data_IF_790770193133
#
_entry.id   IF_790770193133
#
_cell.length_a   1.000
_cell.length_b   1.000
_cell.length_c   1.000
_cell.angle_alpha   90.00
_cell.angle_beta   90.00
_cell.angle_gamma   90.00
#
_symmetry.space_group_name_H-M   'P 1'
#
loop_
_entity.id
_entity.type
_entity.pdbx_description
1 polymer ?
#
# COMPACT_ATOMS: atom_id res chain seq x y z
N UNK A 1 -14.21 20.79 6.43
CA UNK A 1 -14.91 19.66 5.79
C UNK A 1 -13.56 19.09 5.00
N UNK A 2 -13.47 18.06 5.29
CA UNK A 2 -12.02 17.63 4.72
C UNK A 2 -11.78 17.69 3.59
N UNK A 3 -11.03 17.99 2.79
CA UNK A 3 -10.50 17.67 1.17
C UNK A 3 -9.50 16.95 0.80
N UNK A 4 -8.80 16.43 1.97
CA UNK A 4 -7.59 15.47 1.93
C UNK A 4 -8.35 13.84 1.79
N UNK A 5 -9.47 13.64 1.02
CA UNK A 5 -9.89 12.37 1.63
C UNK A 5 -10.39 11.55 0.15
N UNK A 6 -10.48 12.64 -0.77
CA UNK A 6 -10.35 11.89 -2.43
C UNK A 6 -8.73 12.12 -3.23
N UNK A 7 -8.05 12.79 -2.02
CA UNK A 7 -6.68 13.35 -3.19
C UNK A 7 -5.61 12.29 -2.44
N UNK A 8 -5.83 11.30 -1.27
CA UNK A 8 -5.10 10.53 -0.88
C UNK A 8 -5.42 8.86 -1.22
N UNK A 9 -6.02 8.59 -2.28
CA UNK A 9 -6.30 7.32 -2.70
C UNK A 9 -5.21 6.76 -3.48
N UNK A 10 -5.06 5.63 -3.22
CA UNK A 10 -3.93 4.64 -3.44
C UNK A 10 -3.63 4.27 -5.28
N UNK A 11 -3.16 4.38 -6.79
CA UNK A 11 -3.45 4.16 -7.13
C UNK A 11 -2.33 3.32 -8.06
N UNK A 12 -1.43 3.25 -7.64
CA UNK A 12 -0.43 2.49 -7.82
C UNK A 12 0.77 1.45 -6.42
N UNK A 13 0.94 0.43 -6.40
CA UNK A 13 1.79 -0.31 -5.41
C UNK A 13 2.97 -0.97 -6.30
N UNK A 14 3.95 -0.74 -5.59
CA UNK A 14 5.28 -1.34 -5.78
C UNK A 14 5.64 -1.93 -4.49
N UNK A 15 6.16 -3.22 -4.94
CA UNK A 15 7.22 -3.46 -3.61
C UNK A 15 8.24 -3.83 -4.17
N UNK A 16 9.78 -3.70 -3.30
CA UNK A 16 10.91 -3.80 -3.18
C UNK A 16 11.31 -4.76 -2.38
N UNK A 17 12.32 -5.23 -2.37
CA UNK A 17 12.95 -6.36 -1.38
C UNK A 17 12.48 -5.32 -0.16
N UNK A 18 13.27 -4.08 0.05
CA UNK A 18 13.13 -3.15 1.30
C UNK A 18 12.01 -2.41 1.26
N UNK A 19 11.04 -2.03 0.58
CA UNK A 19 10.08 -1.38 0.37
C UNK A 19 8.82 -1.69 0.06
N UNK A 20 7.74 -1.01 0.60
CA UNK A 20 6.20 -0.76 0.16
C UNK A 20 6.49 0.06 -0.37
N UNK A 21 6.44 0.95 -1.58
CA UNK A 21 5.77 2.18 -2.28
C UNK A 21 4.41 2.10 -2.85
N UNK A 22 3.89 3.14 -2.37
CA UNK A 22 2.60 3.48 -3.23
C UNK A 22 2.44 4.94 -3.87
N UNK A 23 1.62 4.82 -4.70
CA UNK A 23 1.51 5.93 -5.69
C UNK A 23 0.11 6.84 -4.83
N UNK A 24 -0.20 7.81 -5.03
CA UNK A 24 -1.38 8.50 -4.64
C UNK A 24 -1.68 9.38 -5.74
N UNK A 25 -3.21 9.24 -5.53
CA UNK A 25 -4.04 10.04 -6.70
C UNK A 25 -3.94 11.62 -6.89
N UNK A 26 -3.27 11.95 -5.91
CA UNK A 26 -2.63 13.40 -6.10
C UNK A 26 -1.00 13.66 -6.04
N UNK A 27 -0.84 12.63 -6.85
CA UNK A 27 0.79 12.45 -7.13
C UNK A 27 1.53 12.51 -5.78
N UNK A 28 1.35 12.45 -4.88
CA UNK A 28 2.48 11.56 -3.40
C UNK A 28 2.95 10.33 -4.03
N UNK A 29 4.26 10.34 -2.80
CA UNK A 29 4.70 8.90 -3.18
C UNK A 29 4.82 8.57 -1.61
N UNK A 30 4.21 7.38 -1.62
CA UNK A 30 4.65 7.02 0.06
C UNK A 30 5.36 5.57 0.07
N UNK A 31 6.33 5.97 1.16
CA UNK A 31 7.45 4.69 1.16
C UNK A 31 7.39 4.15 2.68
N UNK A 32 7.22 3.22 2.68
CA UNK A 32 7.29 2.39 4.19
C UNK A 32 8.53 1.04 4.01
N UNK A 33 9.29 0.74 5.15
CA UNK A 33 9.72 0.08 4.72
C UNK A 33 9.11 -1.78 4.99
N UNK A 34 9.52 -2.39 4.30
CA UNK A 34 8.77 -3.72 4.05
C UNK A 34 9.06 -4.40 5.10
N UNK A 35 9.76 -4.37 6.17
CA UNK A 35 9.57 -5.21 7.91
C UNK A 35 8.88 -4.64 8.49
N UNK A 36 7.99 -3.48 8.11
CA UNK A 36 6.98 -3.35 9.18
C UNK A 36 5.64 -4.48 8.76
N UNK A 37 5.96 -5.24 7.26
CA UNK A 37 4.49 -5.93 6.74
C UNK A 37 5.21 -7.15 7.10
N UNK A 38 5.43 -7.92 7.77
CA UNK A 38 5.98 -9.43 8.29
C UNK A 38 5.29 -10.60 7.03
N UNK A 39 4.49 -10.39 6.60
CA UNK A 39 3.77 -10.82 5.73
C UNK A 39 4.03 -11.15 4.09
N UNK A 40 4.13 -9.46 4.23
CA UNK A 40 5.05 -9.26 2.77
C UNK A 40 6.47 -9.18 2.45
N UNK A 41 6.64 -9.17 3.33
CA UNK A 41 8.45 -9.37 3.82
C UNK A 41 8.61 -10.76 3.24
N UNK A 42 7.63 -11.70 3.78
CA UNK A 42 8.11 -13.32 3.76
C UNK A 42 7.42 -13.92 2.54
N UNK A 43 6.47 -12.94 1.68
CA UNK A 43 5.99 -13.29 0.32
C UNK A 43 7.22 -13.23 -0.54
N UNK A 44 6.66 -14.27 -2.07
CA UNK A 44 7.34 -14.35 -2.85
C UNK A 44 7.44 -13.31 -3.89
N UNK A 45 8.01 -12.87 -4.56
CA UNK A 45 7.96 -11.66 -5.64
C UNK A 45 6.64 -12.15 -6.44
N UNK A 46 6.24 -13.54 -6.73
CA UNK A 46 4.64 -12.98 -7.71
C UNK A 46 3.43 -12.95 -6.53
N UNK A 47 3.62 -13.51 -5.35
CA UNK A 47 2.35 -13.37 -4.20
C UNK A 47 2.86 -11.85 -4.10
N UNK A 48 3.81 -11.23 -3.98
CA UNK A 48 3.67 -9.52 -4.15
C UNK A 48 3.50 -8.38 -5.29
N UNK A 49 3.79 -8.95 -6.06
CA UNK A 49 2.94 -8.49 -7.51
C UNK A 49 1.70 -8.46 -7.82
N UNK A 50 0.93 -10.02 -6.68
CA UNK A 50 -0.40 -10.18 -7.08
C UNK A 50 -1.20 -9.29 -5.83
N UNK A 51 -1.49 -8.06 -6.14
CA UNK A 51 -2.53 -6.80 -5.51
C UNK A 51 -3.64 -6.26 -6.30
N UNK A 52 -4.45 -6.19 -4.93
CA UNK A 52 -5.84 -5.28 -5.63
C UNK A 52 -5.85 -3.95 -4.84
N UNK A 53 -6.49 -2.87 -4.86
CA UNK A 53 -7.15 -1.92 -4.58
C UNK A 53 -8.84 -2.55 -3.83
N UNK A 54 -8.76 -1.75 -2.70
CA UNK A 54 -9.76 -2.09 -2.15
C UNK A 54 -10.43 -0.54 -1.40
N UNK A 55 -11.76 -0.72 -1.46
CA UNK A 55 -12.24 0.54 -1.08
C UNK A 55 -11.91 1.85 -1.72
N UNK A 56 -12.10 1.64 -3.06
CA UNK A 56 -11.39 2.95 -3.60
C UNK A 56 -10.16 3.62 -4.21
N UNK A 57 -9.25 2.64 -3.24
CA UNK A 57 -7.55 2.74 -3.21
C UNK A 57 -7.43 3.49 -1.51
N UNK A 58 -8.29 3.20 -1.14
CA UNK A 58 -8.04 3.33 0.77
C UNK A 58 -7.52 2.00 1.27
N UNK A 59 -7.56 1.18 0.63
CA UNK A 59 -6.55 -0.01 0.97
C UNK A 59 -5.58 -0.66 -0.30
N UNK A 60 -5.59 -1.58 -0.15
CA UNK A 60 -4.79 -2.75 -0.78
C UNK A 60 -4.17 -3.67 -0.39
N UNK A 61 -5.33 -4.79 -1.13
CA UNK A 61 -5.16 -6.64 -0.46
C UNK A 61 -4.37 -7.00 -1.11
N UNK A 62 -3.32 -8.09 -0.84
CA UNK A 62 -2.89 -8.65 -1.26
C UNK A 62 -3.86 -10.41 -1.03
N UNK A 63 -4.23 -11.19 -2.24
CA UNK A 63 -5.16 -12.67 -2.10
C UNK A 63 -4.38 -13.23 -1.40
N UNK A 64 -2.85 -13.97 -2.18
CA UNK A 64 -1.85 -14.85 -1.76
C UNK A 64 -2.05 -15.05 -0.82
N UNK A 65 -1.87 -14.18 -0.05
CA UNK A 65 -1.20 -13.84 1.45
C UNK A 65 -1.93 -13.31 2.54
N UNK A 66 -3.45 -13.07 2.36
CA UNK A 66 -4.34 -12.80 2.72
C UNK A 66 -4.01 -11.78 3.38
N UNK A 67 -3.46 -10.54 3.05
CA UNK A 67 -3.00 -9.14 3.84
C UNK A 67 -3.83 -7.88 3.38
N UNK A 68 -4.28 -7.21 4.20
CA UNK A 68 -4.67 -5.91 3.78
C UNK A 68 -3.73 -4.78 4.17
N UNK A 69 -3.44 -3.70 3.96
CA UNK A 69 -2.74 -2.66 4.48
C UNK A 69 -3.82 -1.30 3.79
N UNK A 70 -4.23 -0.79 5.34
CA UNK A 70 -5.31 0.51 4.70
C UNK A 70 -3.85 1.87 4.69
N UNK A 71 -4.07 2.56 3.45
CA UNK A 71 -3.38 3.77 3.22
C UNK A 71 -3.13 4.67 4.47
N UNK A 72 -4.56 4.94 5.25
CA UNK A 72 -4.76 5.93 5.80
C UNK A 72 -3.48 5.39 7.41
N UNK A 73 -3.36 3.99 7.78
CA UNK A 73 -2.07 4.17 8.33
C UNK A 73 -0.45 4.36 7.91
N UNK A 74 -0.51 4.48 6.97
CA UNK A 74 0.67 4.92 6.39
C UNK A 74 0.97 6.38 6.63
N UNK A 75 -0.08 7.27 6.59
CA UNK A 75 -0.02 8.85 6.00
C UNK A 75 0.04 9.31 7.32
N UNK A 76 -0.21 8.35 8.63
CA UNK A 76 -0.22 8.56 9.99
C UNK A 76 0.90 8.05 10.75
N UNK A 77 1.94 7.28 10.02
CA UNK A 77 3.46 7.38 10.74
C UNK A 77 4.12 8.54 10.06
N UNK A 78 3.65 9.46 9.32
CA UNK A 78 5.08 10.73 8.86
C UNK A 78 4.82 12.26 9.74
#
# INVERSE_FOLDING_TARGET
>A
MSALKLDSDAVDVQTTDLALHIVLADGRELDAPLEWFPRLRDATPEQRKHWRLIGGGQGIHWPDIDEDIAVATLLRSS
#
